data_IF_400743503799
#
_entry.id   IF_400743503799
#
_cell.length_a   1.000
_cell.length_b   1.000
_cell.length_c   1.000
_cell.angle_alpha   90.00
_cell.angle_beta   90.00
_cell.angle_gamma   90.00
#
_symmetry.space_group_name_H-M   'P 1'
#
loop_
_entity.id
_entity.type
_entity.pdbx_description
1 polymer ?
#
# COMPACT_ATOMS: atom_id res chain seq x y z
N UNK A 1 -16.55 -52.13 18.46
CA UNK A 1 -16.51 -50.61 17.70
C UNK A 1 -15.03 -50.42 18.81
N UNK A 2 -14.15 -49.52 18.03
CA UNK A 2 -13.49 -48.44 18.14
C UNK A 2 -13.37 -47.76 17.57
N UNK A 3 -13.04 -46.71 18.74
CA UNK A 3 -13.27 -44.91 18.41
C UNK A 3 -11.90 -45.00 18.28
N UNK A 4 -11.84 -43.82 17.29
CA UNK A 4 -10.51 -43.44 16.44
C UNK A 4 -9.97 -42.04 16.74
N UNK A 5 -9.08 -42.32 17.78
CA UNK A 5 -8.29 -40.69 18.20
C UNK A 5 -8.08 -40.04 17.00
N UNK A 6 -8.37 -38.31 16.94
CA UNK A 6 -7.80 -37.73 15.97
C UNK A 6 -6.77 -37.28 16.18
N UNK A 7 -5.97 -36.55 15.55
CA UNK A 7 -4.77 -35.86 15.16
C UNK A 7 -4.71 -35.10 16.50
N UNK A 8 -3.19 -35.19 16.96
CA UNK A 8 -2.83 -34.43 17.69
C UNK A 8 -1.93 -33.38 17.41
N UNK A 9 -2.69 -31.96 17.85
CA UNK A 9 -2.22 -30.80 17.36
C UNK A 9 -0.27 -31.19 17.50
N UNK A 10 0.72 -31.26 16.60
CA UNK A 10 1.59 -31.14 17.05
C UNK A 10 2.15 -30.25 16.96
N UNK A 11 3.08 -29.16 18.39
CA UNK A 11 3.35 -27.84 18.16
C UNK A 11 4.70 -28.15 16.56
N UNK A 12 4.05 -26.63 15.88
CA UNK A 12 5.40 -26.74 14.68
C UNK A 12 6.77 -26.56 15.25
N UNK A 13 7.66 -27.16 14.33
CA UNK A 13 9.36 -27.22 14.76
C UNK A 13 9.83 -25.76 14.79
N UNK A 14 10.50 -26.21 15.66
CA UNK A 14 11.31 -25.04 16.66
C UNK A 14 11.88 -23.62 15.32
N UNK A 15 12.42 -24.25 14.14
CA UNK A 15 12.55 -22.93 13.43
C UNK A 15 11.24 -22.67 12.69
N UNK A 16 10.31 -22.60 12.71
CA UNK A 16 9.20 -21.57 12.20
C UNK A 16 8.33 -21.25 13.42
N UNK A 17 9.34 -20.86 14.76
CA UNK A 17 8.85 -20.04 15.26
C UNK A 17 9.81 -18.46 15.43
N UNK A 18 9.30 -17.80 14.08
CA UNK A 18 9.48 -16.35 14.64
C UNK A 18 9.75 -15.93 15.04
N UNK A 19 11.12 -15.40 15.91
CA UNK A 19 11.08 -14.79 17.57
C UNK A 19 10.94 -13.39 17.44
N UNK A 20 9.52 -12.98 17.98
CA UNK A 20 9.28 -11.55 17.77
C UNK A 20 9.97 -10.50 18.63
N UNK A 21 11.24 -10.41 18.88
CA UNK A 21 11.61 -9.76 19.47
C UNK A 21 10.36 -8.52 19.82
N UNK A 22 9.93 -8.18 20.82
CA UNK A 22 8.85 -7.18 21.50
C UNK A 22 9.91 -6.01 21.44
N UNK A 23 9.84 -4.58 20.59
CA UNK A 23 10.22 -3.50 20.60
C UNK A 23 10.00 -2.83 22.19
N UNK A 24 10.71 -2.16 22.98
CA UNK A 24 10.26 -1.49 23.86
C UNK A 24 9.13 0.24 23.07
N UNK A 25 8.27 -0.32 23.14
CA UNK A 25 7.44 1.07 22.55
C UNK A 25 7.20 2.16 23.29
N UNK A 26 7.86 2.52 24.44
CA UNK A 26 7.66 3.63 24.73
C UNK A 26 8.91 4.62 24.18
N UNK A 27 9.65 4.16 23.01
CA UNK A 27 10.62 4.88 22.37
C UNK A 27 9.75 5.00 20.75
N UNK A 28 8.57 4.47 20.77
CA UNK A 28 7.65 4.96 19.89
C UNK A 28 6.75 6.04 19.86
N UNK A 29 5.99 6.83 19.18
CA UNK A 29 5.03 7.89 19.29
C UNK A 29 4.57 7.83 18.20
N UNK A 30 3.48 8.09 17.44
CA UNK A 30 2.42 8.36 16.60
C UNK A 30 2.83 10.11 15.88
N UNK A 31 3.21 9.35 14.54
CA UNK A 31 3.55 10.51 13.92
C UNK A 31 2.24 11.37 13.45
N UNK A 32 1.30 11.15 12.68
CA UNK A 32 0.30 11.77 12.13
C UNK A 32 -0.79 10.25 12.16
N UNK A 33 -2.17 11.04 12.16
CA UNK A 33 -3.60 9.71 12.06
C UNK A 33 -4.32 10.64 11.08
N UNK A 34 -5.19 10.07 10.42
CA UNK A 34 -6.99 10.68 10.60
C UNK A 34 -7.16 10.72 9.10
N UNK A 35 -6.34 11.54 7.85
CA UNK A 35 -6.52 11.76 6.61
C UNK A 35 -5.65 11.73 5.61
N UNK A 36 -6.14 11.27 4.84
CA UNK A 36 -7.34 11.56 3.80
C UNK A 36 -8.37 10.59 4.49
N UNK A 37 -8.43 9.56 5.75
CA UNK A 37 -8.82 8.39 6.15
C UNK A 37 -9.67 7.83 4.86
N UNK A 38 -10.67 7.19 5.73
CA UNK A 38 -11.26 5.81 4.43
C UNK A 38 -11.90 6.20 2.89
N UNK A 39 -12.23 7.93 2.73
CA UNK A 39 -13.22 8.14 2.22
C UNK A 39 -12.42 8.52 0.57
N UNK A 40 -12.75 7.64 -0.20
CA UNK A 40 -12.50 7.62 -1.60
C UNK A 40 -11.25 6.90 -1.68
N UNK A 41 -11.06 5.33 -0.35
CA UNK A 41 -10.44 4.51 -0.55
C UNK A 41 -11.53 3.01 -1.40
N UNK A 42 -10.82 2.19 -1.79
CA UNK A 42 -11.55 0.97 -2.26
C UNK A 42 -11.95 -0.16 -1.28
N UNK A 43 -13.16 -0.47 -1.05
CA UNK A 43 -13.37 -1.38 0.13
C UNK A 43 -12.48 -3.11 0.47
N UNK A 44 -11.87 -2.60 2.07
CA UNK A 44 -10.94 -3.17 2.33
C UNK A 44 -10.95 -5.13 1.77
N UNK A 45 -11.95 -5.42 1.15
CA UNK A 45 -12.11 -6.93 1.26
C UNK A 45 -11.49 -7.23 -0.01
N UNK A 46 -11.23 -6.17 -1.42
CA UNK A 46 -10.28 -5.97 -1.96
C UNK A 46 -8.94 -5.96 -2.09
N UNK A 47 -8.28 -5.76 -0.86
CA UNK A 47 -6.67 -6.12 -0.79
C UNK A 47 -6.39 -5.43 -1.06
N UNK A 48 -6.41 -4.12 -1.09
CA UNK A 48 -5.89 -3.22 -2.10
C UNK A 48 -4.12 -2.99 -2.08
N UNK A 49 -3.47 -2.43 -3.10
CA UNK A 49 -2.15 -2.83 -3.09
C UNK A 49 -1.38 -1.73 -1.98
N UNK A 50 -0.45 -1.91 -1.75
CA UNK A 50 0.54 -1.33 -0.61
C UNK A 50 0.76 -0.40 -1.43
N UNK A 51 0.27 0.25 -0.16
CA UNK A 51 1.38 2.53 -0.56
C UNK A 51 2.71 2.23 -0.77
N UNK A 52 3.24 3.33 -1.74
CA UNK A 52 4.32 3.57 -2.01
C UNK A 52 4.94 4.74 -1.18
N UNK A 53 6.14 4.51 -0.70
CA UNK A 53 6.76 5.81 -0.42
C UNK A 53 7.96 6.54 -0.96
N UNK A 54 8.36 7.58 -1.27
CA UNK A 54 9.70 8.10 -2.01
C UNK A 54 9.78 9.36 -1.68
N UNK A 55 10.94 9.67 -1.39
CA UNK A 55 11.23 11.22 -1.40
C UNK A 55 10.57 12.30 -0.48
N UNK A 56 9.96 11.16 0.95
CA UNK A 56 8.99 12.25 1.16
C UNK A 56 7.71 12.18 1.17
N UNK A 57 7.55 11.26 0.07
CA UNK A 57 5.99 11.46 -0.56
C UNK A 57 5.54 10.11 -0.12
N UNK A 58 4.23 9.82 0.07
CA UNK A 58 3.43 8.59 0.25
C UNK A 58 2.16 8.65 -0.94
N UNK A 59 2.11 7.54 -1.51
CA UNK A 59 1.62 7.05 -2.60
C UNK A 59 0.67 5.87 -1.99
N UNK A 60 -0.90 6.60 -2.09
CA UNK A 60 -1.88 5.95 -2.21
C UNK A 60 -3.06 5.79 -3.14
N UNK A 61 -3.27 4.53 -3.30
CA UNK A 61 -4.29 4.09 -4.15
C UNK A 61 -5.60 4.12 -3.79
N UNK A 62 -6.25 5.00 -4.48
CA UNK A 62 -8.04 5.09 -3.46
C UNK A 62 -8.77 4.36 -5.11
N UNK A 63 -10.01 4.84 -5.20
CA UNK A 63 -11.30 4.18 -5.65
C UNK A 63 -11.01 5.16 -6.96
N UNK A 64 -10.46 4.18 -8.11
CA UNK A 64 -9.76 4.94 -9.88
C UNK A 64 -8.95 6.39 -9.30
N UNK A 65 -8.01 6.40 -8.28
CA UNK A 65 -7.11 7.94 -7.92
C UNK A 65 -6.04 7.32 -7.68
N UNK A 66 -4.97 7.98 -7.64
CA UNK A 66 -4.11 8.16 -6.59
C UNK A 66 -4.07 9.21 -5.54
N UNK A 67 -3.44 9.42 -4.78
CA UNK A 67 -2.61 10.38 -4.18
C UNK A 67 -1.73 10.56 -3.48
N UNK A 68 -1.22 11.62 -3.57
CA UNK A 68 0.34 11.81 -3.26
C UNK A 68 0.19 12.85 -1.84
N UNK A 69 0.95 12.19 -0.74
CA UNK A 69 0.91 12.86 0.91
C UNK A 69 2.22 12.99 1.49
N UNK A 70 2.34 13.95 1.57
CA UNK A 70 3.80 14.16 3.02
C UNK A 70 3.84 12.86 3.70
N UNK A 71 4.81 12.29 3.61
CA UNK A 71 4.77 11.19 4.31
C UNK A 71 4.90 11.12 5.48
N UNK A 72 5.18 12.44 6.66
CA UNK A 72 6.10 12.95 7.78
C UNK A 72 4.65 13.71 8.23
N UNK A 73 3.50 13.69 7.51
CA UNK A 73 1.83 14.61 8.74
C UNK A 73 0.94 14.26 8.00
N UNK A 74 1.18 12.95 6.78
CA UNK A 74 -0.29 12.76 6.04
C UNK A 74 -0.95 14.15 5.13
N UNK A 75 -0.63 15.29 4.83
CA UNK A 75 -1.15 15.98 4.06
C UNK A 75 -1.18 15.91 2.84
N UNK A 76 -2.45 16.12 2.50
CA UNK A 76 -2.63 15.34 0.52
C UNK A 76 -1.87 17.04 -0.23
N UNK A 77 -0.89 16.26 -0.56
CA UNK A 77 -0.41 16.97 -1.35
C UNK A 77 -1.08 17.71 -3.23
N UNK A 78 -1.55 16.48 -3.72
CA UNK A 78 -2.15 16.30 -5.11
C UNK A 78 -2.83 15.19 -5.09
N UNK A 79 -4.17 14.91 -5.41
CA UNK A 79 -4.75 14.16 -6.13
C UNK A 79 -4.91 13.92 -7.83
N UNK A 80 -4.25 12.69 -8.33
CA UNK A 80 -4.98 12.53 -9.42
C UNK A 80 -5.96 11.41 -9.83
N UNK A 81 -7.66 11.47 -10.32
CA UNK A 81 -8.83 10.84 -10.66
C UNK A 81 -7.86 10.60 -12.22
N UNK A 82 -8.33 9.22 -12.36
CA UNK A 82 -8.19 8.45 -13.75
C UNK A 82 -10.12 8.35 -14.54
N UNK A 83 -10.00 8.87 -15.22
CA UNK A 83 -10.99 8.44 -16.34
C UNK A 83 -11.42 7.99 -16.76
N UNK A 84 -10.69 6.53 -16.48
CA UNK A 84 -10.50 4.95 -17.02
C UNK A 84 -10.45 4.12 -16.03
N UNK A 85 -11.12 3.00 -15.46
CA UNK A 85 -11.10 2.10 -14.16
C UNK A 85 -9.72 2.23 -13.61
N UNK A 86 -8.92 2.35 -11.99
CA UNK A 86 -7.92 2.24 -11.55
C UNK A 86 -8.35 1.48 -10.11
N UNK A 87 -8.68 0.09 -10.72
CA UNK A 87 -9.10 -0.64 -9.14
C UNK A 87 -8.16 -1.98 -9.24
N UNK A 88 -7.13 -2.13 -9.47
CA UNK A 88 -6.59 -3.23 -9.05
C UNK A 88 -6.49 -3.65 -7.44
N UNK A 89 -6.64 -5.00 -7.01
CA UNK A 89 -6.96 -5.60 -6.22
C UNK A 89 -6.75 -7.06 -6.14
N UNK A 90 -6.70 -7.66 -4.68
CA UNK A 90 -5.98 -8.64 -4.45
C UNK A 90 -4.76 -8.72 -4.81
N UNK A 91 -3.62 -8.22 -4.51
CA UNK A 91 -2.18 -7.94 -4.47
C UNK A 91 -1.80 -8.13 -3.15
N UNK A 92 -2.15 -9.00 -2.21
CA UNK A 92 -1.25 -9.88 -1.09
C UNK A 92 -0.10 -10.68 -1.83
N UNK A 93 -0.31 -11.49 -2.95
CA UNK A 93 0.34 -12.51 -3.26
C UNK A 93 1.54 -11.75 -4.96
N UNK A 94 0.82 -10.15 -5.15
CA UNK A 94 1.62 -10.33 -6.34
C UNK A 94 2.16 -8.75 -5.47
N UNK A 95 3.83 -8.14 -6.16
CA UNK A 95 4.20 -6.64 -5.98
C UNK A 95 3.24 -5.68 -5.76
N UNK A 96 2.88 -4.46 -5.19
CA UNK A 96 2.41 -3.23 -6.08
C UNK A 96 2.34 -2.66 -7.13
N UNK A 97 1.38 -2.50 -7.65
CA UNK A 97 1.28 -1.89 -9.02
C UNK A 97 2.27 -0.42 -9.57
N UNK A 98 2.55 0.05 -8.60
CA UNK A 98 3.45 1.21 -8.53
C UNK A 98 5.03 0.90 -8.21
N UNK A 99 5.41 2.08 -8.92
CA UNK A 99 6.82 2.19 -8.94
C UNK A 99 7.63 3.83 -8.71
N UNK A 100 8.64 4.21 -8.00
CA UNK A 100 8.61 5.34 -8.25
C UNK A 100 9.89 5.69 -8.37
N UNK A 101 10.49 6.52 -9.00
CA UNK A 101 11.74 7.59 -9.55
C UNK A 101 12.10 8.42 -8.59
N UNK A 102 13.25 7.85 -7.82
CA UNK A 102 13.94 9.32 -7.17
C UNK A 102 14.19 10.25 -7.80
N UNK A 103 14.82 10.54 -8.98
CA UNK A 103 15.08 11.49 -10.02
C UNK A 103 14.37 12.33 -10.45
N UNK A 104 13.20 12.12 -10.62
CA UNK A 104 11.62 13.04 -10.85
C UNK A 104 10.62 12.90 -10.42
N UNK A 105 10.94 12.66 -9.12
CA UNK A 105 10.04 12.25 -8.10
C UNK A 105 8.62 11.55 -9.42
N UNK A 106 8.76 10.32 -9.73
CA UNK A 106 7.74 9.81 -10.78
C UNK A 106 7.49 8.90 -10.44
N UNK A 107 6.07 8.77 -10.57
CA UNK A 107 5.04 7.69 -10.05
C UNK A 107 4.90 6.85 -11.69
N UNK A 108 5.05 5.75 -11.47
CA UNK A 108 4.65 5.03 -12.39
C UNK A 108 3.68 3.76 -12.25
N UNK A 109 2.63 3.45 -12.48
CA UNK A 109 1.27 2.83 -12.14
C UNK A 109 1.05 1.61 -13.08
N UNK A 110 1.43 0.39 -13.44
CA UNK A 110 1.52 -1.01 -13.90
C UNK A 110 -0.13 -0.83 -14.95
N UNK A 111 -1.54 -0.58 -14.17
CA UNK A 111 -3.29 -0.68 -14.09
C UNK A 111 -3.16 0.38 -15.10
N UNK A 112 -2.45 1.24 -15.52
CA UNK A 112 -3.01 2.68 -16.63
C UNK A 112 -2.56 1.66 -17.85
N UNK A 113 -3.66 1.62 -18.63
CA UNK A 113 -3.27 1.04 -19.93
C UNK A 113 -2.39 1.59 -20.78
N UNK A 114 -1.78 2.78 -20.34
CA UNK A 114 -0.13 3.18 -20.42
C UNK A 114 0.57 3.91 -19.57
N UNK A 115 1.94 2.85 -19.33
CA UNK A 115 2.90 3.50 -18.16
C UNK A 115 2.33 5.06 -17.93
N UNK A 116 1.69 4.84 -16.82
CA UNK A 116 1.57 6.47 -16.30
C UNK A 116 3.17 6.84 -15.63
N UNK A 117 3.38 8.27 -15.62
CA UNK A 117 3.78 9.26 -14.86
C UNK A 117 3.45 10.64 -14.15
N UNK A 118 3.72 10.42 -13.12
CA UNK A 118 2.84 11.22 -12.53
C UNK A 118 3.99 11.90 -11.42
N UNK A 119 4.22 13.56 -11.95
CA UNK A 119 5.29 14.33 -11.05
C UNK A 119 4.38 14.94 -9.50
N UNK A 120 5.08 15.30 -8.57
CA UNK A 120 4.73 16.15 -7.67
C UNK A 120 4.61 17.40 -8.02
N UNK A 121 3.56 18.09 -8.12
CA UNK A 121 3.26 19.83 -7.66
C UNK A 121 2.86 19.88 -9.69
N UNK A 122 3.47 19.21 -10.10
CA UNK A 122 2.63 19.18 -11.89
C UNK A 122 1.51 17.75 -11.69
N UNK A 123 0.52 17.95 -11.75
CA UNK A 123 -0.20 16.93 -11.52
C UNK A 123 -0.65 16.44 -13.66
N UNK A 124 0.53 16.53 -14.21
CA UNK A 124 -0.04 15.90 -15.50
C UNK A 124 0.55 14.14 -16.02
N UNK A 125 0.02 14.21 -16.53
CA UNK A 125 -0.18 12.81 -17.15
C UNK A 125 0.70 12.51 -18.37
N UNK A 126 1.42 11.78 -18.64
CA UNK A 126 2.18 11.55 -19.52
C UNK A 126 1.72 10.24 -19.72
N UNK A 127 1.34 10.14 -20.36
CA UNK A 127 0.98 8.37 -21.56
C UNK A 127 2.72 8.41 -22.64
N UNK A 128 3.44 7.49 -22.36
CA UNK A 128 4.50 7.22 -23.19
C UNK A 128 3.62 6.58 -24.51
#
# INVERSE_FOLDING_TARGET
MARANGPTLTEPPPDRQQRRKIVNGNKMALQWFGKPGARGMIDRQGRNPPPLTSNGFLYVQGDNRIWGQDAFNGTILWNYEFPSELRRVNTPRDGSNMCAETLRCSLRCATAPTGLTVKPGDCSVVSR
#
